data_IF_597354323100
#
_entry.id   IF_597354323100
#
_cell.length_a   1.000
_cell.length_b   1.000
_cell.length_c   1.000
_cell.angle_alpha   90.00
_cell.angle_beta   90.00
_cell.angle_gamma   90.00
#
_symmetry.space_group_name_H-M   'P 1'
#
loop_
_entity.id
_entity.type
_entity.pdbx_description
1 polymer ?
#
# COMPACT_ATOMS: atom_id res chain seq x y z
N UNK A 1 -11.82 4.94 19.68
CA UNK A 1 -11.58 6.23 19.98
C UNK A 1 -12.42 7.12 19.66
N UNK A 2 -12.46 7.73 20.60
CA UNK A 2 -13.70 9.59 19.78
C UNK A 2 -12.43 10.40 19.70
N UNK A 3 -12.72 10.45 17.93
CA UNK A 3 -12.26 11.69 17.23
C UNK A 3 -12.54 13.47 17.55
N UNK A 4 -11.68 13.98 18.50
CA UNK A 4 -12.09 15.63 18.94
C UNK A 4 -10.82 16.38 18.27
N UNK A 5 -9.98 16.19 17.70
CA UNK A 5 -9.26 17.19 17.59
C UNK A 5 -8.25 16.71 16.12
N UNK A 6 -7.34 17.27 15.96
CA UNK A 6 -5.96 16.90 14.48
C UNK A 6 -5.12 15.58 15.06
N UNK A 7 -5.12 15.84 16.26
CA UNK A 7 -3.89 14.73 17.07
C UNK A 7 -4.45 13.26 17.04
N UNK A 8 -6.12 13.23 17.63
CA UNK A 8 -6.60 12.06 17.38
C UNK A 8 -6.89 11.64 16.14
N UNK A 9 -7.44 12.26 14.86
CA UNK A 9 -7.44 11.88 13.81
C UNK A 9 -5.84 11.15 13.14
N UNK A 10 -4.71 12.26 13.20
CA UNK A 10 -3.62 11.63 13.13
C UNK A 10 -3.21 10.08 13.57
N UNK A 11 -2.82 10.31 14.70
CA UNK A 11 -2.91 9.24 15.76
C UNK A 11 -3.59 7.79 15.20
N UNK A 12 -5.02 8.30 15.10
CA UNK A 12 -5.79 7.18 14.57
C UNK A 12 -5.24 6.52 13.00
N UNK A 13 -4.92 7.32 12.12
CA UNK A 13 -4.58 6.94 10.76
C UNK A 13 -3.07 6.86 10.89
N UNK A 14 -2.46 7.20 11.84
CA UNK A 14 -0.97 6.12 11.61
C UNK A 14 -1.57 4.62 12.17
N UNK A 15 -2.37 4.60 13.42
CA UNK A 15 -2.80 3.08 13.65
C UNK A 15 -3.00 2.53 12.55
N UNK A 16 -4.20 3.02 12.26
CA UNK A 16 -4.69 2.13 10.77
C UNK A 16 -4.06 2.14 9.36
N UNK A 17 -2.96 2.66 9.12
CA UNK A 17 -2.09 2.59 8.09
C UNK A 17 -0.94 1.53 8.14
N UNK A 18 -0.44 1.16 9.64
CA UNK A 18 0.31 0.41 9.76
C UNK A 18 -0.22 -1.06 9.79
N UNK A 19 -1.59 -0.82 10.28
CA UNK A 19 -1.87 -2.42 10.17
C UNK A 19 -2.20 -2.86 8.82
N UNK A 20 -1.91 -1.98 7.74
CA UNK A 20 -2.31 -1.81 6.76
C UNK A 20 -1.19 -2.16 5.42
N UNK A 21 0.19 -1.88 6.35
CA UNK A 21 1.45 -1.90 5.51
C UNK A 21 1.49 -3.61 6.02
N UNK A 22 1.60 -3.74 7.67
CA UNK A 22 1.51 -5.20 7.12
C UNK A 22 0.67 -6.17 6.79
N UNK A 23 -0.29 -6.05 6.07
CA UNK A 23 -1.26 -7.03 5.56
C UNK A 23 -1.09 -6.79 4.01
N UNK A 24 -0.67 -6.11 3.77
CA UNK A 24 -0.01 -5.37 2.21
C UNK A 24 0.84 -5.95 1.61
N UNK A 25 1.92 -6.19 2.60
CA UNK A 25 3.38 -6.74 2.69
C UNK A 25 3.44 -8.34 2.53
N UNK A 26 2.59 -8.79 3.87
CA UNK A 26 1.69 -10.02 3.36
C UNK A 26 1.48 -10.67 2.56
N UNK A 27 0.18 -9.66 1.63
CA UNK A 27 -0.53 -9.95 0.12
C UNK A 27 0.80 -9.84 -1.13
N UNK A 28 1.48 -9.25 -0.88
CA UNK A 28 2.46 -9.25 -1.85
C UNK A 28 2.90 -10.27 -2.07
N UNK A 29 3.62 -11.17 -1.06
CA UNK A 29 4.23 -12.40 -1.62
C UNK A 29 3.45 -13.31 -1.96
N UNK A 30 2.24 -13.52 -2.11
CA UNK A 30 1.23 -14.26 -2.33
C UNK A 30 1.07 -13.99 -4.07
N UNK A 31 1.19 -12.50 -4.07
CA UNK A 31 0.61 -12.41 -5.51
C UNK A 31 1.76 -12.15 -6.46
N UNK A 32 2.75 -12.20 -5.54
CA UNK A 32 4.37 -12.46 -6.36
C UNK A 32 4.37 -14.12 -6.56
N UNK A 33 3.49 -15.06 -5.83
CA UNK A 33 3.54 -16.23 -6.66
C UNK A 33 2.81 -16.85 -7.63
N UNK A 34 1.48 -15.86 -7.69
CA UNK A 34 0.44 -16.25 -8.00
C UNK A 34 0.84 -15.48 -9.86
N UNK A 35 1.85 -14.40 -9.87
CA UNK A 35 2.04 -13.77 -11.03
C UNK A 35 2.79 -14.70 -11.68
N UNK A 36 2.16 -14.20 -13.54
CA UNK A 36 2.92 -15.43 -14.62
C UNK A 36 4.04 -14.11 -14.86
N UNK A 37 3.99 -12.61 -15.28
CA UNK A 37 4.67 -11.78 -15.88
C UNK A 37 6.19 -11.53 -14.83
N UNK A 38 7.40 -12.36 -14.88
CA UNK A 38 8.62 -11.88 -14.62
C UNK A 38 8.58 -10.45 -13.95
N UNK A 39 8.80 -9.53 -14.56
CA UNK A 39 8.76 -8.14 -14.28
C UNK A 39 7.43 -8.16 -12.78
N UNK A 40 6.55 -8.37 -13.60
CA UNK A 40 5.24 -8.04 -12.06
C UNK A 40 5.95 -8.89 -11.13
N UNK A 41 6.23 -9.88 -10.88
CA UNK A 41 6.76 -11.12 -10.30
C UNK A 41 7.78 -10.13 -9.31
N UNK A 42 8.71 -9.71 -9.76
CA UNK A 42 10.18 -8.66 -9.64
C UNK A 42 9.56 -7.56 -8.72
N UNK A 43 8.72 -6.96 -8.50
CA UNK A 43 7.69 -6.14 -8.55
C UNK A 43 7.04 -6.35 -6.84
N UNK A 44 5.89 -7.16 -7.32
CA UNK A 44 5.76 -7.55 -5.78
C UNK A 44 6.60 -8.43 -4.54
N UNK A 45 7.78 -8.67 -5.02
CA UNK A 45 8.51 -9.25 -4.19
C UNK A 45 9.34 -8.21 -3.56
N UNK A 46 9.88 -7.38 -3.91
CA UNK A 46 10.16 -6.28 -3.47
C UNK A 46 9.06 -5.03 -2.85
N UNK A 47 7.90 -5.40 -3.12
CA UNK A 47 7.05 -4.84 -2.08
C UNK A 47 6.37 -5.18 -0.97
N UNK A 48 7.15 -6.92 -0.86
CA UNK A 48 7.21 -7.02 0.94
C UNK A 48 8.01 -6.23 1.80
N UNK A 49 9.25 -6.17 0.85
CA UNK A 49 10.24 -5.35 1.76
C UNK A 49 9.90 -3.78 2.01
N UNK A 50 9.13 -3.64 1.05
CA UNK A 50 8.73 -1.70 0.92
C UNK A 50 7.79 -1.77 2.26
N UNK A 51 6.81 -2.83 2.03
CA UNK A 51 5.57 -2.09 3.08
C UNK A 51 6.36 -2.58 4.76
N UNK A 52 7.46 -3.47 4.88
CA UNK A 52 7.78 -3.38 6.30
C UNK A 52 9.02 -1.83 6.29
N UNK A 53 9.36 -1.35 5.26
CA UNK A 53 10.32 -0.16 5.31
C UNK A 53 9.08 1.10 5.82
N UNK A 54 7.99 1.01 4.98
CA UNK A 54 6.87 2.20 5.03
C UNK A 54 5.99 1.86 6.58
N UNK A 55 6.03 1.03 7.18
CA UNK A 55 5.28 0.65 8.40
C UNK A 55 6.43 0.95 9.80
N UNK A 56 8.00 0.87 9.69
CA UNK A 56 9.00 1.13 10.43
C UNK A 56 9.19 2.48 10.14
N UNK A 57 8.73 3.68 9.16
CA UNK A 57 8.55 5.25 9.05
C UNK A 57 7.20 5.69 9.60
N UNK A 58 5.83 4.84 9.63
CA UNK A 58 4.75 5.00 9.94
C UNK A 58 5.13 5.31 12.26
N UNK A 59 5.70 3.35 12.43
CA UNK A 59 6.12 3.48 13.78
C UNK A 59 7.66 4.94 13.93
N UNK A 60 8.43 5.19 13.31
CA UNK A 60 9.10 6.58 14.12
C UNK A 60 8.45 8.04 13.61
N UNK A 61 7.32 8.01 12.98
CA UNK A 61 6.31 9.09 12.96
C UNK A 61 5.62 9.29 14.61
N UNK A 62 5.49 7.88 14.92
CA UNK A 62 4.97 7.84 16.75
C UNK A 62 6.00 8.01 17.63
N UNK A 63 6.92 7.78 17.50
CA UNK A 63 8.03 8.01 18.24
C UNK A 63 8.32 9.88 18.36
N UNK A 64 7.91 10.25 17.05
CA UNK A 64 8.34 11.68 17.21
C UNK A 64 7.21 12.29 17.53
N UNK A 65 5.84 11.84 17.54
CA UNK A 65 4.82 12.56 17.70
C UNK A 65 4.49 12.17 19.77
N UNK A 66 5.80 11.55 20.13
CA UNK A 66 5.63 11.38 21.62
C UNK A 66 4.73 10.13 21.83
N UNK A 67 4.36 9.49 20.65
CA UNK A 67 2.74 8.48 21.40
C UNK A 67 3.38 7.02 20.84
N UNK A 68 3.01 6.35 21.81
CA UNK A 68 3.28 4.79 21.64
C UNK A 68 2.62 4.18 20.34
N UNK A 69 3.01 3.31 20.06
CA UNK A 69 3.07 2.79 18.49
C UNK A 69 1.76 1.67 18.98
N UNK A 70 0.93 1.72 18.24
CA UNK A 70 -0.42 1.45 18.37
C UNK A 70 -0.92 0.90 16.68
N UNK A 71 -1.29 -0.52 16.91
CA UNK A 71 -2.38 -1.40 15.79
C UNK A 71 -3.51 -1.50 15.89
N UNK A 72 -4.55 -0.99 15.21
CA UNK A 72 -6.09 -1.38 15.05
C UNK A 72 -6.23 -2.16 13.47
N UNK A 73 -7.27 -2.70 13.56
CA UNK A 73 -7.76 -3.37 12.50
C UNK A 73 -7.92 -2.60 11.00
N UNK A 74 -7.40 -2.49 9.92
CA UNK A 74 -7.91 -1.54 9.27
C UNK A 74 -9.14 -2.71 8.19
N UNK A 75 -9.90 -2.18 8.42
CA UNK A 75 -11.30 -3.10 7.19
C UNK A 75 -10.85 -2.90 6.30
N UNK A 76 -10.33 -1.97 5.51
CA UNK A 76 -10.20 -1.38 4.19
C UNK A 76 -8.93 -2.38 3.52
N UNK A 77 -8.21 -2.54 4.34
CA UNK A 77 -6.75 -3.37 4.11
C UNK A 77 -7.68 -4.91 4.11
N UNK A 78 -8.44 -5.63 5.36
CA UNK A 78 -9.02 -6.49 4.88
C UNK A 78 -10.00 -6.77 3.73
N UNK A 79 -10.57 -6.22 3.40
CA UNK A 79 -11.51 -5.56 1.87
C UNK A 79 -10.40 -5.93 0.81
N UNK A 80 -9.16 -5.21 0.22
CA UNK A 80 -8.59 -5.52 -0.45
C UNK A 80 -7.79 -6.63 -0.43
N UNK A 81 -7.70 -7.05 0.76
CA UNK A 81 -6.60 -8.64 0.67
C UNK A 81 -7.94 -9.35 -0.05
N UNK A 82 -8.95 -9.45 0.40
CA UNK A 82 -10.15 -10.36 0.25
C UNK A 82 -10.39 -10.39 -1.69
N UNK A 83 -10.82 -9.59 -1.72
CA UNK A 83 -10.71 -8.85 -3.28
C UNK A 83 -9.46 -9.43 -4.32
N UNK A 84 -7.81 -9.62 -3.72
CA UNK A 84 -7.36 -10.03 -4.19
C UNK A 84 -7.58 -11.48 -4.08
N UNK A 85 -7.58 -12.19 -3.03
CA UNK A 85 -7.80 -13.80 -2.95
C UNK A 85 -8.39 -14.18 -3.89
N UNK A 86 -9.86 -13.55 -4.22
CA UNK A 86 -11.28 -13.72 -5.02
C UNK A 86 -10.58 -13.24 -6.37
N UNK A 87 -9.65 -12.64 -6.82
CA UNK A 87 -9.36 -12.62 -8.49
C UNK A 87 -8.18 -13.58 -8.25
N UNK A 88 -7.34 -13.76 -7.47
CA UNK A 88 -6.31 -15.30 -7.85
C UNK A 88 -7.51 -16.17 -8.32
N UNK A 89 -7.68 -17.10 -7.07
CA UNK A 89 -9.19 -17.84 -7.39
C UNK A 89 -10.00 -18.23 -8.47
N UNK A 90 -10.03 -17.09 -8.96
CA UNK A 90 -11.33 -16.93 -10.11
C UNK A 90 -10.69 -16.84 -11.67
N UNK A 91 -9.16 -16.46 -11.74
CA UNK A 91 -8.58 -16.95 -12.76
C UNK A 91 -7.46 -17.81 -12.94
N UNK A 92 -7.45 -18.12 -14.29
CA UNK A 92 -6.05 -19.02 -14.65
C UNK A 92 -4.98 -18.28 -14.51
N UNK A 93 -3.61 -18.71 -14.06
CA UNK A 93 -2.32 -18.11 -14.11
C UNK A 93 -2.06 -17.70 -15.96
N UNK A 94 -1.78 -16.75 -15.73
CA UNK A 94 -1.49 -15.78 -17.23
C UNK A 94 -1.65 -14.78 -17.15
N UNK A 95 -1.65 -14.00 -18.61
CA UNK A 95 -2.30 -12.36 -18.63
C UNK A 95 -3.30 -11.73 -17.87
N UNK A 96 -4.55 -12.14 -17.93
CA UNK A 96 -5.67 -11.96 -17.53
C UNK A 96 -5.60 -11.76 -15.79
N UNK A 97 -4.44 -12.66 -15.49
CA UNK A 97 -4.58 -12.79 -13.35
C UNK A 97 -3.73 -11.76 -13.57
N UNK A 98 -2.47 -11.39 -14.02
CA UNK A 98 -1.62 -10.83 -13.63
C UNK A 98 -2.20 -9.01 -14.25
N UNK A 99 -2.87 -8.74 -14.92
CA UNK A 99 -3.66 -7.47 -15.12
C UNK A 99 -4.45 -7.08 -14.06
N UNK A 100 -5.33 -8.31 -13.58
CA UNK A 100 -6.39 -8.26 -12.42
C UNK A 100 -5.36 -7.70 -11.24
N UNK A 101 -4.12 -8.60 -10.84
CA UNK A 101 -2.87 -7.94 -9.89
C UNK A 101 -2.40 -6.55 -10.10
N UNK A 102 -2.22 -5.96 -11.05
CA UNK A 102 -2.14 -4.60 -11.53
C UNK A 102 -3.21 -3.65 -10.59
N UNK A 103 -4.19 -4.55 -11.22
CA UNK A 103 -5.55 -3.14 -10.55
C UNK A 103 -5.16 -3.27 -9.19
N UNK A 104 -5.62 -4.21 -8.62
CA UNK A 104 -5.48 -4.50 -7.10
C UNK A 104 -4.21 -3.97 -6.85
N UNK A 105 -2.90 -3.99 -7.11
CA UNK A 105 -1.80 -3.04 -6.36
C UNK A 105 -1.68 -1.85 -6.33
N UNK A 106 -2.50 -1.33 -7.88
CA UNK A 106 -2.79 0.40 -7.95
C UNK A 106 -3.40 0.61 -7.17
N UNK A 107 -4.86 -0.09 -6.29
CA UNK A 107 -5.66 0.45 -5.40
C UNK A 107 -5.03 0.49 -3.85
N UNK A 108 -3.95 -0.03 -3.82
CA UNK A 108 -2.95 -0.23 -2.81
C UNK A 108 -2.27 1.28 -3.08
N UNK A 109 -1.21 1.52 -3.76
CA UNK A 109 -0.80 2.61 -3.97
C UNK A 109 -1.80 3.98 -3.91
N UNK A 110 -2.90 3.83 -4.35
CA UNK A 110 -3.86 4.82 -4.14
C UNK A 110 -4.10 4.91 -2.92
N UNK A 111 -4.21 3.73 -2.04
CA UNK A 111 -4.30 4.16 -0.35
C UNK A 111 -3.79 4.35 0.58
N UNK A 112 -2.46 4.36 -0.03
CA UNK A 112 -1.12 4.72 0.50
C UNK A 112 -0.72 6.31 0.05
N UNK A 113 -1.03 6.70 -1.10
CA UNK A 113 -0.54 8.20 -1.25
C UNK A 113 -2.31 9.03 -0.59
N UNK A 114 -3.55 8.44 -0.53
CA UNK A 114 -4.52 9.24 0.40
C UNK A 114 -4.02 9.49 1.93
N UNK A 115 -3.39 8.30 2.26
CA UNK A 115 -3.76 8.13 3.87
C UNK A 115 -2.07 8.91 4.31
N UNK A 116 -1.21 8.49 3.12
CA UNK A 116 0.21 9.15 3.57
C UNK A 116 0.28 10.67 3.71
N UNK A 117 -0.60 11.36 2.42
CA UNK A 117 -0.88 12.51 1.93
C UNK A 117 -1.49 13.51 3.37
N UNK A 118 -2.35 12.76 3.74
CA UNK A 118 -3.30 13.47 4.76
C UNK A 118 -2.43 13.36 5.94
N UNK A 119 -1.85 12.35 6.25
CA UNK A 119 -1.12 12.39 7.78
C UNK A 119 0.47 13.09 7.74
N UNK A 120 0.49 13.18 6.50
CA UNK A 120 2.18 14.67 6.59
C UNK A 120 1.44 15.65 6.42
N UNK A 121 0.23 15.85 6.31
CA UNK A 121 -0.44 17.41 6.08
C UNK A 121 -0.78 17.39 7.90
N UNK A 122 -1.47 16.83 8.81
CA UNK A 122 -2.03 16.80 10.02
C UNK A 122 -0.44 16.55 10.76
N UNK A 123 0.40 15.74 10.28
CA UNK A 123 2.02 16.31 11.13
C UNK A 123 2.38 17.79 10.86
N UNK A 124 2.50 18.41 9.87
CA UNK A 124 2.58 19.73 9.83
C UNK A 124 1.60 20.99 10.26
N UNK A 125 0.25 20.73 10.20
CA UNK A 125 -0.80 21.25 11.13
C UNK A 125 -0.39 21.74 12.61
N UNK A 126 0.30 20.12 13.08
CA UNK A 126 0.32 20.01 14.46
C UNK A 126 1.92 20.73 15.04
N UNK A 127 2.65 20.72 14.07
CA UNK A 127 4.52 21.82 14.08
C UNK A 127 5.02 20.54 14.34
N UNK A 128 4.78 19.24 13.91
CA UNK A 128 5.67 18.33 14.21
C UNK A 128 6.53 18.19 13.01
N UNK A 129 7.32 18.97 12.15
CA UNK A 129 8.05 18.62 10.98
C UNK A 129 8.86 16.97 11.08
N UNK A 130 10.07 16.75 12.32
CA UNK A 130 9.93 15.88 11.98
C UNK A 130 9.50 14.09 12.26
N UNK A 131 7.89 14.26 12.38
CA UNK A 131 6.72 13.21 12.19
C UNK A 131 6.30 13.18 10.96
N UNK A 132 6.46 14.70 9.86
CA UNK A 132 5.73 15.02 8.71
C UNK A 132 6.60 14.01 7.65
N UNK A 133 8.12 14.24 8.44
CA UNK A 133 9.55 13.78 7.09
C UNK A 133 9.34 12.18 6.35
N UNK A 134 8.91 11.18 7.50
CA UNK A 134 9.25 9.82 7.48
C UNK A 134 7.71 9.56 6.43
N UNK A 135 6.39 10.03 6.68
CA UNK A 135 5.38 9.92 5.54
C UNK A 135 5.59 10.66 3.94
N UNK A 136 6.19 11.50 4.27
CA UNK A 136 6.40 12.57 3.04
C UNK A 136 6.99 11.47 2.01
N UNK A 137 8.41 11.03 3.01
CA UNK A 137 9.00 9.77 1.86
C UNK A 137 7.88 8.81 1.36
N UNK A 138 7.40 8.44 2.26
CA UNK A 138 6.17 6.90 2.02
C UNK A 138 5.30 7.67 1.02
N UNK A 139 4.73 8.92 0.99
CA UNK A 139 4.02 9.18 0.07
C UNK A 139 4.87 9.56 -1.92
N UNK A 140 5.89 10.06 -1.67
CA UNK A 140 7.07 10.24 -2.91
C UNK A 140 6.77 8.51 -2.92
N UNK A 141 6.95 7.95 -2.48
CA UNK A 141 7.93 6.54 -3.03
C UNK A 141 6.55 5.47 -3.21
N UNK A 142 5.51 5.98 -3.16
CA UNK A 142 3.96 5.20 -3.33
C UNK A 142 3.38 6.15 -4.79
N UNK A 143 4.21 7.12 -4.74
CA UNK A 143 3.81 7.96 -6.17
C UNK A 143 4.25 7.05 -7.39
N UNK A 144 5.71 6.85 -7.18
CA UNK A 144 6.87 6.36 -8.15
C UNK A 144 6.54 4.35 -7.94
N UNK A 145 5.48 4.35 -7.88
CA UNK A 145 5.35 2.82 -7.42
C UNK A 145 4.11 2.30 -8.31
N UNK A 146 3.28 3.47 -8.13
CA UNK A 146 1.93 3.63 -9.17
C UNK A 146 2.06 3.82 -10.38
N UNK A 147 3.04 4.17 -10.85
CA UNK A 147 3.49 4.91 -12.30
C UNK A 147 4.38 3.69 -12.62
N UNK A 148 5.05 2.77 -11.89
CA UNK A 148 5.88 1.89 -12.59
C UNK A 148 4.90 0.38 -12.70
N UNK A 149 3.83 0.28 -12.29
CA UNK A 149 2.68 -0.76 -11.95
C UNK A 149 1.94 -0.33 -13.27
N UNK A 150 1.49 1.11 -13.34
CA UNK A 150 0.43 1.25 -14.89
C UNK A 150 1.29 1.11 -15.72
N UNK A 151 2.94 1.71 -15.96
CA UNK A 151 3.73 0.96 -17.30
C UNK A 151 3.65 -0.22 -17.80
N UNK A 152 3.74 -1.15 -16.75
CA UNK A 152 3.99 -2.08 -16.96
C UNK A 152 2.43 -2.88 -17.45
N UNK A 153 1.53 -2.44 -17.19
CA UNK A 153 0.16 -2.86 -17.62
C UNK A 153 -0.18 -2.83 -18.89
N UNK A 154 0.26 -1.33 -19.20
CA UNK A 154 -0.29 -0.67 -20.68
C UNK A 154 0.97 -1.51 -21.39
N UNK A 155 2.28 -1.55 -21.29
CA UNK A 155 3.03 -2.23 -21.96
C UNK A 155 3.23 -3.13 -22.29
N UNK A 156 2.96 -4.01 -21.55
CA UNK A 156 3.23 -5.70 -21.58
C UNK A 156 1.98 -6.48 -21.48
N UNK A 157 1.33 -6.08 -20.13
CA UNK A 157 0.40 -7.25 -19.56
C UNK A 157 -1.20 -6.96 -19.86
N UNK A 158 -1.45 -6.19 -20.19
CA UNK A 158 -2.79 -5.56 -20.93
C UNK A 158 -3.13 -5.62 -22.41
N UNK A 159 -1.75 -5.83 -23.18
CA UNK A 159 -1.91 -6.20 -24.62
C UNK A 159 -2.12 -7.94 -24.43
N UNK A 160 -1.21 -8.31 -23.64
CA UNK A 160 -1.27 -10.04 -23.75
C UNK A 160 -2.30 -10.81 -23.23
N UNK A 161 -3.44 -10.04 -22.18
CA UNK A 161 -4.49 -10.00 -21.99
C UNK A 161 -5.66 -10.21 -22.43
N UNK A 162 -5.51 -9.09 -23.61
CA UNK A 162 -6.28 -8.76 -24.25
C UNK A 162 -6.21 -9.77 -25.55
N UNK A 163 -5.50 -10.40 -26.21
CA UNK A 163 -5.34 -11.39 -26.87
C UNK A 163 -5.38 -12.55 -26.52
N UNK A 164 -5.39 -12.69 -25.32
CA UNK A 164 -5.81 -14.26 -24.10
C UNK A 164 -7.17 -14.47 -24.59
N UNK A 165 -7.64 -13.20 -24.78
CA UNK A 165 -9.76 -13.75 -25.08
C UNK A 165 -10.12 -14.47 -26.27
#
# INVERSE_FOLDING_TARGET
MKLRNVQDLMVTGLTYVLDFEDKVGQQAAKMAEAASNPELKEVFQKSVTKSREYGQKVEQAFQKLGQPVQRNQNHIAQAMIHEVEGMIANTDPGPVRDAALIVAANQQQMFRVASYGSLTHYAELLGNKDAAQPLEENLKDSKGGDEKLTAIGEQKVNPQAKAAA
#
